data_IF_603936369227
#
_entry.id   IF_603936369227
#
_cell.length_a   1.000
_cell.length_b   1.000
_cell.length_c   1.000
_cell.angle_alpha   90.00
_cell.angle_beta   90.00
_cell.angle_gamma   90.00
#
_symmetry.space_group_name_H-M   'P 1'
#
loop_
_entity.id
_entity.type
_entity.pdbx_description
1 polymer ?
#
# COMPACT_ATOMS: atom_id res chain seq x y z
N UNK A 1 12.05 6.44 -10.32
CA UNK A 1 12.04 7.28 -9.10
C UNK A 1 11.11 6.21 -8.21
N UNK A 2 11.47 6.08 -6.55
CA UNK A 2 11.25 5.22 -5.74
C UNK A 2 9.53 6.24 -4.88
N UNK A 3 8.25 5.72 -4.94
CA UNK A 3 8.28 6.42 -4.24
C UNK A 3 8.76 6.82 -2.49
N UNK A 4 8.19 7.88 -2.26
CA UNK A 4 8.58 8.08 -0.25
C UNK A 4 8.23 7.55 0.12
N UNK A 5 8.55 7.14 1.20
CA UNK A 5 8.34 6.01 2.13
C UNK A 5 6.63 6.30 2.89
N UNK A 6 6.80 7.82 3.35
CA UNK A 6 5.31 8.02 3.97
C UNK A 6 4.47 7.66 3.16
N UNK A 7 4.61 7.95 1.44
CA UNK A 7 3.62 7.77 0.81
C UNK A 7 3.10 6.59 0.36
N UNK A 8 3.84 5.63 0.39
CA UNK A 8 4.12 4.08 0.27
C UNK A 8 3.05 3.83 1.47
N UNK A 9 3.40 3.91 2.45
CA UNK A 9 2.64 3.55 3.68
C UNK A 9 1.34 3.92 4.12
N UNK A 10 1.01 5.59 3.64
CA UNK A 10 -0.23 5.72 3.60
C UNK A 10 -1.30 5.45 2.39
N UNK A 11 -0.63 4.90 1.48
CA UNK A 11 -1.29 3.73 0.33
C UNK A 11 -1.85 2.62 0.55
N UNK A 12 -0.49 1.90 1.44
CA UNK A 12 -0.88 0.29 1.89
C UNK A 12 -2.03 0.58 2.94
N UNK A 13 -1.70 1.59 4.00
CA UNK A 13 -3.00 1.82 4.95
C UNK A 13 -4.64 1.83 4.49
N UNK A 14 -4.13 2.82 3.48
CA UNK A 14 -5.63 2.91 2.72
C UNK A 14 -6.53 1.91 2.17
N UNK A 15 -5.60 0.36 1.26
CA UNK A 15 -6.15 -0.42 0.89
C UNK A 15 -6.29 -1.46 1.23
N UNK A 16 -5.43 -1.71 2.68
CA UNK A 16 -5.31 -2.64 3.29
C UNK A 16 -6.26 -3.28 3.83
N UNK A 17 -6.73 -4.25 3.49
CA UNK A 17 -8.29 -5.63 3.85
C UNK A 17 -8.51 -5.70 5.51
N UNK A 18 -7.04 -5.56 5.64
CA UNK A 18 -7.14 -6.20 6.80
C UNK A 18 -5.71 -5.68 7.88
N UNK A 19 -5.93 -5.84 9.18
CA UNK A 19 -4.50 -5.56 10.00
C UNK A 19 -2.86 -5.71 9.44
N UNK A 20 -2.17 -5.56 8.46
CA UNK A 20 -0.78 -5.64 8.40
C UNK A 20 -0.91 -6.79 6.86
N UNK A 21 -1.89 -6.44 6.35
CA UNK A 21 -2.44 -6.48 4.99
C UNK A 21 -1.52 -5.79 4.02
N UNK A 22 0.21 -6.06 3.45
CA UNK A 22 1.17 -5.42 2.79
C UNK A 22 0.99 -5.99 1.08
N UNK A 23 0.12 -7.08 0.99
CA UNK A 23 0.00 -7.67 -0.30
C UNK A 23 -0.89 -8.24 -1.22
N UNK A 24 -1.67 -8.18 -0.33
CA UNK A 24 -3.24 -7.82 -1.41
C UNK A 24 -2.97 -7.67 -2.84
N UNK A 25 -4.14 -8.03 -3.52
CA UNK A 25 -4.30 -7.45 -4.92
C UNK A 25 -4.53 -6.12 -5.18
N UNK A 26 -5.80 -5.52 -3.87
CA UNK A 26 -5.74 -3.92 -3.47
C UNK A 26 -4.36 -3.22 -3.49
N UNK A 27 -3.62 -3.96 -2.40
CA UNK A 27 -2.15 -2.64 -1.66
C UNK A 27 -1.52 -2.96 -3.30
N UNK A 28 -1.60 -3.98 -4.23
CA UNK A 28 -0.63 -3.86 -5.16
C UNK A 28 -0.95 -3.51 -6.67
N UNK A 29 -2.15 -3.15 -6.61
CA UNK A 29 -2.80 -2.38 -7.81
C UNK A 29 -2.50 -0.92 -7.20
N UNK A 30 -2.79 -0.33 -6.23
CA UNK A 30 -2.67 1.07 -5.47
C UNK A 30 -1.30 1.04 -5.58
N UNK A 31 -0.13 0.31 -5.42
CA UNK A 31 1.26 0.99 -5.63
C UNK A 31 2.03 0.91 -7.23
N UNK A 32 0.88 0.70 -8.00
CA UNK A 32 1.66 0.30 -9.39
C UNK A 32 1.26 1.89 -9.69
#
# INVERSE_FOLDING_TARGET
>A
MALQKEEKTTIIEQFAVHEGDTGSPEVQIALL
#
